data_IF_976124863621
#
_entry.id   IF_976124863621
#
_cell.length_a   1.000
_cell.length_b   1.000
_cell.length_c   1.000
_cell.angle_alpha   90.00
_cell.angle_beta   90.00
_cell.angle_gamma   90.00
#
_symmetry.space_group_name_H-M   'P 1'
#
loop_
_entity.id
_entity.type
_entity.pdbx_description
1 polymer ?
#
# COMPACT_ATOMS: atom_id res chain seq x y z
N UNK A 1 23.26 -10.21 7.74
CA UNK A 1 21.81 -9.90 7.36
C UNK A 1 20.78 -11.04 7.51
N UNK A 2 21.47 -12.21 6.43
CA UNK A 2 20.68 -13.51 5.85
C UNK A 2 20.46 -14.06 7.28
N UNK A 3 21.70 -14.33 8.26
CA UNK A 3 21.36 -15.04 9.40
C UNK A 3 19.88 -14.50 10.14
N UNK A 4 20.00 -13.70 10.52
CA UNK A 4 18.72 -12.53 11.47
C UNK A 4 17.57 -12.99 10.55
N UNK A 5 17.48 -12.38 9.18
CA UNK A 5 16.46 -13.06 8.58
C UNK A 5 15.94 -14.35 8.93
N UNK A 6 17.16 -15.08 8.31
CA UNK A 6 16.77 -16.61 8.67
C UNK A 6 16.24 -17.17 10.25
N UNK A 7 16.98 -16.45 11.13
CA UNK A 7 16.25 -16.60 12.65
C UNK A 7 14.85 -16.25 12.83
N UNK A 8 14.45 -15.00 12.68
CA UNK A 8 13.44 -14.74 12.89
C UNK A 8 12.19 -15.21 11.74
N UNK A 9 12.41 -15.90 10.19
CA UNK A 9 11.72 -17.05 10.00
C UNK A 9 11.25 -18.34 10.45
N UNK A 10 12.71 -18.84 11.29
CA UNK A 10 12.14 -19.47 11.79
C UNK A 10 11.46 -19.36 13.39
N UNK A 11 11.99 -18.58 14.54
CA UNK A 11 11.06 -18.33 15.57
C UNK A 11 9.93 -17.70 15.29
N UNK A 12 9.61 -17.35 14.21
CA UNK A 12 7.96 -16.39 13.93
C UNK A 12 6.98 -17.86 14.20
N UNK A 13 7.21 -19.38 13.46
CA UNK A 13 6.05 -20.38 13.00
C UNK A 13 6.50 -21.03 14.83
N UNK A 14 7.66 -20.67 15.27
CA UNK A 14 7.42 -21.46 16.44
C UNK A 14 7.25 -20.43 17.39
N UNK A 15 6.61 -19.44 17.70
CA UNK A 15 5.86 -18.44 18.77
C UNK A 15 4.57 -19.08 18.51
N UNK A 16 4.16 -19.39 17.23
CA UNK A 16 2.81 -20.00 16.48
C UNK A 16 2.37 -20.97 17.64
N UNK A 17 3.39 -21.97 17.24
CA UNK A 17 3.37 -23.26 17.94
C UNK A 17 3.13 -23.00 19.38
N UNK A 18 3.81 -22.53 20.34
CA UNK A 18 4.15 -22.17 21.56
C UNK A 18 2.07 -21.38 22.16
N UNK A 19 2.04 -20.70 21.24
CA UNK A 19 0.91 -19.95 21.61
C UNK A 19 -0.40 -21.16 21.24
N UNK A 20 -0.46 -21.69 20.20
CA UNK A 20 -1.35 -22.69 20.06
C UNK A 20 -1.24 -23.68 20.83
N UNK A 21 -0.23 -23.99 21.85
CA UNK A 21 -0.43 -25.01 22.77
C UNK A 21 -0.78 -24.49 24.08
N UNK A 22 -0.38 -23.32 24.48
CA UNK A 22 -0.85 -22.75 25.31
C UNK A 22 -2.13 -22.05 25.59
N UNK A 23 -2.79 -21.78 24.39
CA UNK A 23 -4.22 -21.32 24.26
C UNK A 23 -5.09 -22.62 24.11
N UNK A 24 -4.97 -23.82 23.42
CA UNK A 24 -5.15 -25.05 23.37
C UNK A 24 -5.83 -25.46 24.57
N UNK A 25 -4.15 -25.74 25.54
CA UNK A 25 -4.47 -26.08 26.95
C UNK A 25 -4.99 -25.47 27.62
N UNK A 26 -5.34 -23.75 27.66
CA UNK A 26 -6.47 -23.13 28.50
C UNK A 26 -8.06 -23.50 27.80
N UNK A 27 -8.04 -23.53 26.83
CA UNK A 27 -9.59 -23.85 26.40
C UNK A 27 -9.97 -25.09 25.32
N UNK A 28 -8.73 -25.58 25.21
CA UNK A 28 -9.13 -26.98 24.53
C UNK A 28 -9.07 -26.54 22.47
N UNK A 29 -8.66 -27.62 22.31
CA UNK A 29 -8.06 -27.78 20.57
C UNK A 29 -9.44 -27.09 19.87
N UNK A 30 -10.68 -27.90 19.77
CA UNK A 30 -11.63 -26.94 18.72
C UNK A 30 -11.75 -25.70 19.35
N UNK A 31 -12.42 -24.71 20.04
CA UNK A 31 -12.03 -23.51 19.95
C UNK A 31 -10.82 -22.61 19.58
N UNK A 32 -9.62 -23.72 20.00
CA UNK A 32 -8.29 -22.37 19.46
C UNK A 32 -8.28 -22.53 17.96
N UNK A 33 -9.07 -23.58 17.19
CA UNK A 33 -8.68 -24.00 15.88
C UNK A 33 -10.00 -22.68 15.32
N UNK A 34 -10.93 -22.88 15.90
CA UNK A 34 -12.61 -21.94 15.80
C UNK A 34 -11.63 -20.48 15.77
N UNK A 35 -10.89 -20.28 16.85
CA UNK A 35 -10.58 -18.70 16.85
C UNK A 35 -9.51 -18.35 15.69
N UNK A 36 -9.04 -19.08 15.23
CA UNK A 36 -7.78 -19.10 14.47
C UNK A 36 -8.62 -18.77 12.93
N UNK A 37 -9.70 -19.46 12.91
CA UNK A 37 -10.64 -19.81 11.28
C UNK A 37 -11.33 -18.27 11.54
N UNK A 38 -12.19 -18.07 13.05
CA UNK A 38 -12.55 -16.42 12.86
C UNK A 38 -11.42 -15.30 12.35
N UNK A 39 -9.98 -15.54 13.07
CA UNK A 39 -9.58 -13.97 13.08
C UNK A 39 -9.11 -14.12 11.12
N UNK A 40 -8.81 -15.35 10.58
CA UNK A 40 -8.33 -15.56 9.37
C UNK A 40 -9.60 -15.15 8.42
N UNK A 41 -11.34 -15.69 8.64
CA UNK A 41 -12.14 -15.01 8.40
C UNK A 41 -12.14 -13.35 8.15
N UNK A 42 -12.34 -12.55 9.15
CA UNK A 42 -11.92 -11.65 9.56
C UNK A 42 -11.10 -10.64 9.06
N UNK A 43 -9.66 -10.78 8.69
CA UNK A 43 -9.01 -10.72 7.72
C UNK A 43 -9.29 -10.62 6.39
N UNK A 44 -10.14 -11.67 5.69
CA UNK A 44 -10.31 -11.51 4.39
C UNK A 44 -11.80 -11.13 4.71
N UNK A 45 -12.42 -10.68 5.31
CA UNK A 45 -13.41 -9.44 5.13
C UNK A 45 -12.83 -8.30 5.13
N UNK A 46 -12.25 -7.94 6.15
CA UNK A 46 -11.38 -6.40 6.00
C UNK A 46 -11.09 -5.99 4.91
N UNK A 47 -10.12 -7.03 3.90
CA UNK A 47 -8.98 -6.80 2.98
C UNK A 47 -10.32 -6.61 1.87
N UNK A 48 -11.57 -7.35 2.10
CA UNK A 48 -12.51 -8.03 1.44
C UNK A 48 -12.74 -5.44 0.89
N UNK A 49 -13.44 -5.35 1.94
CA UNK A 49 -14.12 -3.92 2.31
C UNK A 49 -13.56 -3.03 1.91
N UNK A 50 -11.46 -3.06 2.51
CA UNK A 50 -10.90 -2.22 1.94
C UNK A 50 -10.24 -2.03 0.54
N UNK A 51 -10.04 -3.13 -0.26
CA UNK A 51 -9.88 -3.16 -1.76
C UNK A 51 -11.28 -2.84 -2.37
N UNK A 52 -12.56 -2.30 -2.15
CA UNK A 52 -13.61 -1.74 -2.69
C UNK A 52 -13.15 -0.22 -2.61
N UNK A 53 -13.19 0.44 -1.17
CA UNK A 53 -12.45 1.54 -1.07
C UNK A 53 -11.10 2.10 -1.59
N UNK A 54 -10.04 1.40 -1.66
CA UNK A 54 -9.07 1.51 -2.45
C UNK A 54 -9.14 2.66 -4.13
N UNK A 55 -9.89 1.24 -4.65
CA UNK A 55 -10.30 1.62 -5.73
C UNK A 55 -11.17 2.94 -5.79
N UNK A 56 -12.48 3.31 -5.46
CA UNK A 56 -12.89 4.19 -5.24
C UNK A 56 -12.19 5.30 -5.14
N UNK A 57 -11.15 5.31 -3.88
CA UNK A 57 -10.24 6.30 -3.65
C UNK A 57 -9.35 6.91 -4.60
N UNK A 58 -9.17 5.91 -5.58
CA UNK A 58 -7.87 6.20 -7.08
C UNK A 58 -8.53 6.33 -8.17
N UNK A 59 -10.26 6.75 -8.34
CA UNK A 59 -11.10 7.02 -9.07
C UNK A 59 -11.08 8.67 -8.64
N UNK A 60 -11.41 8.73 -7.66
CA UNK A 60 -11.42 10.56 -7.03
C UNK A 60 -10.02 11.08 -6.93
N UNK A 61 -9.45 10.30 -7.15
CA UNK A 61 -8.12 11.37 -6.59
C UNK A 61 -7.32 11.08 -7.94
N UNK A 62 -7.42 10.23 -9.02
CA UNK A 62 -7.28 10.79 -10.06
C UNK A 62 -8.03 11.71 -10.70
N UNK A 63 -9.19 12.01 -10.63
CA UNK A 63 -10.13 13.06 -11.23
C UNK A 63 -9.89 14.77 -10.14
N UNK A 64 -9.06 14.59 -9.29
CA UNK A 64 -8.85 15.63 -8.85
C UNK A 64 -6.99 16.40 -8.73
N UNK A 65 -6.16 15.27 -9.43
CA UNK A 65 -5.29 15.68 -9.63
C UNK A 65 -4.36 15.70 -8.12
N UNK A 66 -4.70 15.37 -7.27
CA UNK A 66 -4.66 15.65 -5.71
C UNK A 66 -4.23 13.81 -4.85
N UNK A 67 -3.02 13.53 -4.64
CA UNK A 67 -2.48 12.21 -4.06
C UNK A 67 -2.48 12.43 -2.58
N UNK A 68 -3.20 12.13 -1.64
CA UNK A 68 -3.59 12.52 -0.54
C UNK A 68 -2.73 11.19 0.46
N UNK A 69 -1.14 11.65 0.27
CA UNK A 69 -0.17 10.62 1.05
C UNK A 69 -0.63 9.92 1.99
N UNK A 70 -1.36 10.64 3.19
CA UNK A 70 -1.54 10.29 4.43
C UNK A 70 -2.91 9.46 4.29
N UNK A 71 -3.93 9.40 3.44
CA UNK A 71 -4.89 8.60 2.94
C UNK A 71 -4.57 7.50 2.70
N UNK A 72 -3.41 7.42 2.01
CA UNK A 72 -3.05 6.00 1.02
C UNK A 72 -2.04 5.00 2.23
N UNK A 73 -1.55 5.93 2.83
CA UNK A 73 -0.55 5.11 3.54
C UNK A 73 -1.50 4.40 4.85
N UNK A 74 -2.70 4.93 5.47
CA UNK A 74 -3.27 4.27 6.13
C UNK A 74 -4.14 3.22 5.84
N UNK A 75 -4.88 3.52 4.51
CA UNK A 75 -5.12 2.45 3.49
C UNK A 75 -4.71 1.14 3.44
N UNK A 76 -2.99 1.88 2.87
CA UNK A 76 -1.99 0.37 2.79
C UNK A 76 -1.64 -0.34 4.33
N UNK A 77 -1.83 0.66 5.32
CA UNK A 77 -1.36 0.02 6.87
C UNK A 77 -2.60 -0.69 6.99
N UNK A 78 -3.83 -0.43 7.31
CA UNK A 78 -5.33 -1.40 7.67
C UNK A 78 -4.94 -2.54 6.43
N UNK A 79 -4.35 -2.13 5.08
CA UNK A 79 -4.00 -3.45 4.20
C UNK A 79 -3.27 -4.66 4.62
N UNK A 80 -2.14 -3.87 5.44
CA UNK A 80 -1.19 -5.13 5.89
C UNK A 80 -1.76 -5.89 7.05
N UNK A 81 -2.67 -5.04 7.87
CA UNK A 81 -3.38 -5.59 9.28
C UNK A 81 -3.99 -6.84 8.33
N UNK A 82 -4.58 -6.57 7.66
CA UNK A 82 -5.55 -7.54 6.76
C UNK A 82 -5.01 -9.00 6.30
N UNK A 83 -3.89 -8.78 5.78
CA UNK A 83 -2.85 -9.49 5.50
C UNK A 83 -2.41 -10.66 6.61
N UNK A 84 -1.75 -9.77 7.79
CA UNK A 84 -1.02 -10.22 8.89
C UNK A 84 -2.19 -10.92 9.31
N UNK A 85 -3.84 -10.69 9.34
CA UNK A 85 -4.69 -11.22 10.33
C UNK A 85 -5.33 -12.83 9.36
N UNK A 86 -4.65 -12.49 7.81
CA UNK A 86 -5.16 -13.64 7.17
C UNK A 86 -3.83 -15.09 7.40
N UNK A 87 -3.06 -14.41 7.63
CA UNK A 87 -2.02 -15.11 8.12
C UNK A 87 -2.50 -16.09 9.11
N UNK A 88 -2.28 -17.37 9.13
CA UNK A 88 -3.28 -18.31 9.73
C UNK A 88 -2.19 -18.44 11.72
N UNK A 89 -2.27 -17.45 12.55
CA UNK A 89 -2.16 -17.81 13.84
C UNK A 89 -2.43 -16.75 14.80
N UNK A 90 -1.68 -16.93 15.77
CA UNK A 90 -2.59 -15.89 17.32
C UNK A 90 -1.25 -14.82 17.20
N UNK A 91 -0.19 -15.10 17.39
CA UNK A 91 0.67 -13.58 17.03
C UNK A 91 0.14 -13.23 16.13
N UNK A 92 0.68 -13.41 15.12
CA UNK A 92 0.24 -12.98 13.81
C UNK A 92 -0.96 -12.00 14.12
N UNK A 93 -2.01 -12.65 13.94
CA UNK A 93 -3.45 -12.36 14.08
C UNK A 93 -3.81 -11.14 15.62
N UNK A 94 -2.80 -11.54 16.68
CA UNK A 94 -2.55 -10.54 17.59
C UNK A 94 -1.60 -9.44 17.15
N UNK A 95 -0.77 -8.84 16.20
CA UNK A 95 0.08 -7.99 15.77
C UNK A 95 -0.55 -7.39 14.34
N UNK A 96 -1.83 -8.12 13.74
CA UNK A 96 -2.78 -7.82 13.00
C UNK A 96 -3.74 -6.71 13.24
N UNK A 97 -4.39 -7.91 14.33
CA UNK A 97 -5.01 -6.53 15.20
C UNK A 97 -4.79 -5.41 15.86
N UNK A 98 -3.47 -5.21 16.13
CA UNK A 98 -2.84 -4.20 17.01
C UNK A 98 -3.00 -3.11 15.94
N UNK A 99 -1.95 -3.38 14.80
CA UNK A 99 -1.81 -2.69 13.45
C UNK A 99 -3.53 -1.98 12.77
N UNK A 100 -4.35 -2.58 13.13
CA UNK A 100 -6.07 -1.65 12.91
C UNK A 100 -6.47 -0.69 13.86
N UNK A 101 -5.58 -1.07 15.28
CA UNK A 101 -5.93 0.24 15.81
C UNK A 101 -5.45 1.31 15.57
N UNK A 102 -6.43 3.05 15.49
CA UNK A 102 -5.48 3.92 15.06
C UNK A 102 -4.54 4.64 15.76
N UNK A 103 -4.14 4.59 17.38
CA UNK A 103 -2.39 5.88 17.19
C UNK A 103 -1.64 4.72 17.03
N UNK A 104 -1.85 3.15 16.90
CA UNK A 104 -0.66 2.62 16.89
C UNK A 104 -0.16 2.64 15.52
N UNK A 105 -1.11 2.62 14.70
CA UNK A 105 -1.24 3.38 13.15
C UNK A 105 -0.48 4.40 13.18
N UNK A 106 -0.79 5.63 13.19
CA UNK A 106 -0.18 7.26 13.32
C UNK A 106 1.09 7.22 14.07
N UNK A 107 1.63 5.99 15.04
CA UNK A 107 2.74 6.08 15.46
C UNK A 107 3.58 5.44 14.28
N UNK A 108 3.36 4.22 13.88
CA UNK A 108 4.23 3.38 12.64
C UNK A 108 4.17 4.30 11.43
N UNK A 109 3.44 5.44 11.28
CA UNK A 109 3.48 5.80 9.84
C UNK A 109 4.52 7.29 10.47
N UNK A 110 4.22 7.43 11.23
CA UNK A 110 5.70 8.80 12.13
C UNK A 110 6.71 8.16 12.35
N UNK A 111 7.15 6.79 12.63
CA UNK A 111 8.02 6.24 12.69
C UNK A 111 8.84 5.66 11.32
N UNK A 112 8.17 5.33 10.43
CA UNK A 112 8.06 5.23 9.20
C UNK A 112 8.86 6.58 8.36
N UNK A 113 8.22 7.36 8.44
CA UNK A 113 8.41 9.01 7.51
C UNK A 113 9.79 9.25 8.33
N UNK A 114 9.77 9.13 9.13
CA UNK A 114 11.40 9.72 9.80
C UNK A 114 12.88 8.83 9.68
N UNK A 115 12.40 7.77 8.68
CA UNK A 115 13.47 6.50 8.28
C UNK A 115 13.16 6.56 7.06
N UNK A 116 12.45 6.91 6.28
CA UNK A 116 11.90 7.02 4.53
C UNK A 116 12.60 8.57 4.12
N UNK A 117 13.78 8.33 3.89
CA UNK A 117 13.77 9.69 3.06
C UNK A 117 12.67 9.55 1.52
N UNK A 118 11.89 10.27 1.43
CA UNK A 118 10.23 10.48 0.32
C UNK A 118 11.84 10.75 -0.32
N UNK A 119 12.19 10.50 -1.42
CA UNK A 119 12.73 10.58 -2.92
C UNK A 119 11.23 11.10 -3.28
N UNK A 120 11.15 12.32 -2.84
CA UNK A 120 10.27 12.90 -3.98
C UNK A 120 10.65 12.75 -5.42
N UNK A 121 10.58 11.57 -6.06
CA UNK A 121 10.06 11.63 -7.41
C UNK A 121 9.08 12.27 -8.14
N UNK A 122 9.61 13.49 -7.76
CA UNK A 122 8.88 14.33 -9.09
C UNK A 122 8.81 13.90 -9.90
N UNK A 123 8.06 13.34 -10.65
CA UNK A 123 7.53 12.63 -11.85
C UNK A 123 6.66 14.24 -12.06
N UNK A 124 7.83 15.29 -12.63
CA UNK A 124 7.33 16.08 -13.84
C UNK A 124 7.28 15.29 -14.78
N UNK A 125 5.84 14.51 -14.94
CA UNK A 125 5.36 14.56 -16.35
C UNK A 125 5.69 15.58 -17.08
N UNK A 126 6.76 16.52 -17.57
CA UNK A 126 6.90 17.36 -18.83
C UNK A 126 6.60 16.42 -19.83
N UNK A 127 5.15 16.35 -20.32
CA UNK A 127 4.82 15.86 -21.45
C UNK A 127 4.61 17.21 -22.17
N UNK A 128 6.05 17.88 -22.83
CA UNK A 128 6.52 18.96 -23.23
C UNK A 128 5.85 18.64 -24.66
N UNK A 129 4.88 19.38 -24.66
CA UNK A 129 4.33 19.68 -26.06
C UNK A 129 4.60 20.74 -26.37
N UNK A 130 6.20 20.49 -27.02
CA UNK A 130 6.70 22.10 -27.87
C UNK A 130 5.69 22.13 -28.80
N UNK A 131 4.57 23.34 -28.73
CA UNK A 131 4.03 23.68 -29.71
C UNK A 131 5.15 24.17 -31.00
N UNK A 132 4.47 23.51 -32.11
CA UNK A 132 5.75 23.18 -33.33
C UNK A 132 6.13 24.75 -33.35
N UNK A 133 7.29 25.30 -33.38
CA UNK A 133 7.60 26.19 -34.27
C UNK A 133 7.18 26.38 -35.14
N UNK A 134 6.37 27.31 -35.27
CA UNK A 134 6.36 27.94 -37.20
C UNK A 134 7.58 29.31 -36.64
N UNK A 135 8.64 28.56 -37.36
CA UNK A 135 9.23 29.59 -37.69
C UNK A 135 8.61 29.85 -39.03
N UNK A 136 8.14 31.43 -38.19
CA UNK A 136 8.09 32.53 -39.72
C UNK A 136 9.19 32.67 -40.35
N UNK A 137 9.35 31.39 -41.43
CA UNK A 137 9.74 31.40 -42.21
C UNK A 137 9.25 31.71 -43.58
N UNK A 138 8.83 33.45 -43.17
CA UNK A 138 8.74 34.50 -45.03
C UNK A 138 9.46 34.05 -45.20
N UNK A 139 8.72 32.66 -46.53
CA UNK A 139 8.75 33.11 -47.97
C UNK A 139 9.10 34.16 -48.47
N UNK A 140 9.73 35.33 -48.63
CA UNK A 140 10.20 36.40 -49.38
C UNK A 140 9.91 35.60 -51.03
N UNK A 141 8.73 35.58 -51.27
CA UNK A 141 8.56 35.29 -52.78
C UNK A 141 9.37 36.64 -53.72
N UNK A 142 10.60 35.90 -54.36
CA UNK A 142 10.99 36.69 -55.45
C UNK A 142 9.90 37.11 -56.43
N UNK A 143 10.21 38.44 -56.77
CA UNK A 143 9.02 38.68 -58.20
C UNK A 143 8.84 37.98 -59.24
N UNK A 144 9.89 36.90 -59.08
CA UNK A 144 9.94 35.71 -60.24
C UNK A 144 9.11 34.59 -60.24
N UNK A 145 8.67 34.52 -58.90
CA UNK A 145 8.41 33.18 -58.64
C UNK A 145 6.71 33.30 -58.47
N UNK A 146 5.80 34.52 -58.67
CA UNK A 146 5.28 34.96 -58.86
C UNK A 146 4.30 34.38 -60.58
N UNK A 147 3.19 33.24 -60.39
CA UNK A 147 2.74 32.99 -61.55
C UNK A 147 1.18 32.86 -61.17
N UNK A 148 0.39 34.32 -62.31
CA UNK A 148 -1.05 34.31 -61.68
C UNK A 148 -1.52 33.15 -62.74
N UNK A 149 -2.67 32.50 -61.73
CA UNK A 149 -3.39 31.57 -62.72
C UNK A 149 -4.72 32.52 -63.69
#
# INVERSE_FOLDING_TARGET
MGRLLFLLFLAMPLIEIACFIVIGNAIGLWPTLLGVLVMAAAGVLLLRHQGISVVNQMRDTLGRGQLPARSLADTMMVGLAAILLIVPGYFTGLLGLLLLIPPLRGALYAWLRSRVQVVATTTSASYGYAPPRVEDETIELDSDEWRPR
#
